data_IF_050717277241
#
_entry.id   IF_050717277241
#
_cell.length_a   1.000
_cell.length_b   1.000
_cell.length_c   1.000
_cell.angle_alpha   90.00
_cell.angle_beta   90.00
_cell.angle_gamma   90.00
#
_symmetry.space_group_name_H-M   'P 1'
#
loop_
_entity.id
_entity.type
_entity.pdbx_description
1 polymer ?
#
# COMPACT_ATOMS: atom_id res chain seq x y z
N UNK A 1 -20.74 3.43 18.00
CA UNK A 1 -19.56 4.09 17.29
C UNK A 1 -18.67 3.70 17.87
N UNK A 2 -18.24 2.22 17.85
CA UNK A 2 -16.76 2.47 18.57
C UNK A 2 -16.35 1.96 16.85
N UNK A 3 -15.03 3.08 16.89
CA UNK A 3 -13.95 3.21 15.76
C UNK A 3 -13.00 1.78 15.54
N UNK A 4 -13.88 0.62 15.18
CA UNK A 4 -12.93 -0.41 15.05
C UNK A 4 -12.30 0.16 13.60
N UNK A 5 -11.07 0.67 14.04
CA UNK A 5 -9.84 0.94 12.53
C UNK A 5 -10.39 -1.22 12.39
N UNK A 6 -11.35 -0.92 10.63
CA UNK A 6 -11.13 -2.28 9.92
C UNK A 6 -9.75 -2.21 9.47
N UNK A 7 -9.04 -3.02 9.79
CA UNK A 7 -7.95 -3.25 9.61
C UNK A 7 -8.05 -4.15 8.14
N UNK A 8 -8.34 -3.55 6.91
CA UNK A 8 -8.48 -4.24 5.66
C UNK A 8 -7.63 -5.15 5.68
N UNK A 9 -7.84 -6.47 5.40
CA UNK A 9 -7.13 -7.51 4.77
C UNK A 9 -6.05 -6.83 3.78
N UNK A 10 -4.62 -6.66 4.71
CA UNK A 10 -3.76 -6.22 3.62
C UNK A 10 -3.50 -7.01 2.88
N UNK A 11 -3.85 -6.64 1.43
CA UNK A 11 -3.30 -7.03 0.26
C UNK A 11 -1.85 -6.81 0.28
N UNK A 12 -0.58 -7.98 0.02
CA UNK A 12 0.88 -7.63 0.28
C UNK A 12 0.94 -6.38 -1.10
N UNK A 13 1.01 -5.67 -0.36
CA UNK A 13 1.97 -4.53 -1.45
C UNK A 13 3.58 -4.76 -1.98
N UNK A 14 4.06 -4.17 -3.05
CA UNK A 14 5.10 -4.21 -3.80
C UNK A 14 5.68 -2.57 -3.56
N UNK A 15 6.23 -1.98 -2.44
CA UNK A 15 6.69 -0.33 -2.34
C UNK A 15 7.82 -0.20 -2.90
N UNK A 16 8.45 1.11 -3.17
CA UNK A 16 10.02 1.10 -3.27
C UNK A 16 10.08 2.18 -2.72
N UNK A 17 10.70 2.15 -2.04
CA UNK A 17 11.90 3.37 -1.45
C UNK A 17 13.37 3.93 -2.12
N UNK A 18 13.70 4.96 -1.82
CA UNK A 18 14.93 5.19 -2.59
C UNK A 18 15.75 6.11 -1.72
N UNK A 19 17.15 5.98 -1.79
CA UNK A 19 18.06 7.04 -0.98
C UNK A 19 19.46 7.31 -1.73
N UNK A 20 19.83 8.03 -1.29
CA UNK A 20 20.99 8.72 -2.14
C UNK A 20 22.38 8.41 -1.58
N UNK A 21 22.55 7.15 -1.24
CA UNK A 21 23.61 6.51 -0.31
C UNK A 21 23.74 5.30 -0.89
N UNK A 22 24.81 4.33 -0.57
CA UNK A 22 25.20 2.93 -0.65
C UNK A 22 25.15 2.44 0.54
N UNK A 23 23.90 1.94 0.75
CA UNK A 23 23.29 1.22 2.14
C UNK A 23 23.76 -0.25 2.02
N UNK A 24 23.92 -0.84 0.61
CA UNK A 24 23.82 -2.40 0.46
C UNK A 24 24.82 -3.21 1.57
N UNK A 25 25.65 -2.63 1.75
CA UNK A 25 26.43 -3.34 3.18
C UNK A 25 25.82 -3.43 4.32
N UNK A 26 25.18 -2.65 4.27
CA UNK A 26 24.21 -3.00 5.80
C UNK A 26 22.89 -3.84 5.93
N UNK A 27 22.29 -4.33 4.73
CA UNK A 27 21.52 -4.91 4.24
C UNK A 27 22.23 -6.49 3.50
N UNK A 28 23.03 -7.18 4.73
CA UNK A 28 23.25 -8.63 3.93
C UNK A 28 22.07 -9.60 3.72
N UNK A 29 21.85 -10.59 2.94
CA UNK A 29 20.96 -11.42 2.35
C UNK A 29 20.53 -12.61 3.94
N UNK A 30 19.00 -12.12 3.73
CA UNK A 30 19.32 -13.18 5.13
C UNK A 30 19.14 -12.28 6.67
N UNK A 31 19.14 -10.91 6.45
CA UNK A 31 19.60 -10.07 7.44
C UNK A 31 17.99 -9.80 7.81
N UNK A 32 17.38 -9.94 9.46
CA UNK A 32 16.30 -9.76 10.06
C UNK A 32 16.35 -8.50 10.81
N UNK A 33 15.52 -7.78 10.82
CA UNK A 33 15.58 -6.19 11.71
C UNK A 33 14.26 -5.43 11.96
N UNK A 34 14.38 -4.85 12.69
CA UNK A 34 13.18 -3.71 12.91
C UNK A 34 13.45 -2.50 12.45
N UNK A 35 12.31 -2.16 11.29
CA UNK A 35 12.12 -1.11 10.60
C UNK A 35 11.81 0.42 11.39
N UNK A 36 12.72 0.71 12.10
CA UNK A 36 12.03 1.97 13.38
C UNK A 36 11.65 3.49 12.90
N UNK A 37 11.73 3.91 11.56
CA UNK A 37 11.42 4.94 11.06
C UNK A 37 10.06 4.82 10.36
N UNK A 38 8.92 6.21 10.38
CA UNK A 38 8.42 6.62 9.15
C UNK A 38 9.10 6.82 7.88
N UNK A 39 8.62 5.70 6.97
CA UNK A 39 9.51 5.76 5.58
C UNK A 39 8.76 6.17 4.98
N UNK A 40 8.51 7.58 3.46
CA UNK A 40 7.87 7.90 2.31
C UNK A 40 8.47 6.55 1.80
N UNK A 41 7.14 6.50 1.11
CA UNK A 41 7.57 5.14 0.15
C UNK A 41 6.56 5.44 -1.39
N UNK A 42 6.49 4.68 -2.34
CA UNK A 42 5.89 5.43 -3.79
C UNK A 42 4.82 3.77 -4.10
N UNK A 43 4.11 3.09 -4.84
CA UNK A 43 3.93 2.27 -5.14
C UNK A 43 3.95 2.46 -6.86
N UNK A 44 4.62 2.93 -7.34
CA UNK A 44 5.20 3.34 -8.54
C UNK A 44 6.54 3.31 -8.98
N UNK A 45 7.27 2.36 -9.77
CA UNK A 45 8.85 2.90 -9.53
C UNK A 45 8.99 4.05 -10.20
N UNK A 46 8.73 4.25 -11.44
CA UNK A 46 8.82 5.59 -12.15
C UNK A 46 9.17 6.92 -11.41
N UNK A 47 8.01 6.59 -10.52
CA UNK A 47 8.74 8.21 -9.25
C UNK A 47 9.85 8.08 -9.33
N UNK A 48 10.77 7.19 -8.49
CA UNK A 48 11.88 6.83 -8.19
C UNK A 48 13.13 7.55 -9.40
N UNK A 49 12.83 7.61 -10.74
CA UNK A 49 13.72 8.47 -11.51
C UNK A 49 13.90 10.13 -11.73
N UNK A 50 12.91 10.40 -10.73
CA UNK A 50 12.29 11.76 -10.99
C UNK A 50 14.19 12.14 -9.64
N UNK A 51 14.43 13.42 -10.45
CA UNK A 51 15.57 14.03 -9.49
C UNK A 51 15.18 14.71 -8.50
N UNK A 52 13.82 15.00 -7.85
CA UNK A 52 13.89 15.04 -6.14
C UNK A 52 14.03 14.20 -5.71
N UNK A 53 13.86 12.62 -5.91
CA UNK A 53 13.77 11.45 -5.46
C UNK A 53 15.36 10.75 -5.73
N UNK A 54 15.70 9.33 -6.39
CA UNK A 54 16.99 8.86 -6.28
C UNK A 54 17.55 9.42 -7.65
N UNK A 55 16.68 9.81 -8.57
CA UNK A 55 17.39 10.12 -9.90
C UNK A 55 17.53 8.97 -10.63
N UNK A 56 18.85 9.20 -11.24
CA UNK A 56 19.08 8.19 -12.76
C UNK A 56 20.81 8.04 -12.47
N UNK A 57 21.23 8.69 -12.11
CA UNK A 57 22.75 8.73 -11.80
C UNK A 57 23.75 9.09 -9.99
N UNK A 58 24.14 9.15 -9.88
CA UNK A 58 25.25 9.06 -8.83
C UNK A 58 24.82 7.71 -7.86
N UNK A 59 25.73 7.73 -6.60
CA UNK A 59 25.48 6.11 -5.60
C UNK A 59 24.18 6.31 -5.05
N UNK A 60 23.42 5.03 -4.97
CA UNK A 60 22.35 5.25 -4.81
C UNK A 60 21.81 3.72 -4.65
N UNK A 61 20.84 3.50 -3.29
CA UNK A 61 19.89 2.21 -2.94
C UNK A 61 18.15 2.65 -3.27
N UNK A 62 18.00 1.49 -3.92
CA UNK A 62 16.53 1.39 -4.15
C UNK A 62 16.16 0.42 -3.27
N UNK A 63 15.56 0.62 -2.13
CA UNK A 63 14.86 -0.94 -1.37
C UNK A 63 12.98 -1.38 -2.06
N UNK A 64 13.13 -2.52 -2.58
CA UNK A 64 12.10 -3.04 -3.40
C UNK A 64 11.33 -3.97 -2.03
N UNK A 65 9.98 -3.25 -1.33
CA UNK A 65 9.95 -3.88 -0.05
C UNK A 65 8.44 -4.35 -0.55
N UNK A 66 8.40 -6.09 0.25
CA UNK A 66 6.55 -6.44 -0.06
C UNK A 66 6.63 -6.43 1.20
N UNK A 67 5.10 -5.53 1.30
CA UNK A 67 4.49 -5.12 2.99
C UNK A 67 3.17 -5.23 2.55
N UNK A 68 2.17 -5.31 4.17
CA UNK A 68 0.96 -5.59 4.16
C UNK A 68 0.62 -4.39 4.86
N UNK A 69 1.53 -3.43 5.76
CA UNK A 69 1.27 -2.61 7.08
C UNK A 69 1.56 -1.39 6.08
N UNK A 70 1.73 -1.34 5.22
CA UNK A 70 2.10 -0.22 4.36
C UNK A 70 0.49 0.66 4.38
N UNK A 71 0.82 1.91 4.19
CA UNK A 71 -0.72 3.19 4.46
C UNK A 71 -0.83 3.87 3.15
N UNK A 72 -1.76 3.84 2.33
CA UNK A 72 -1.51 4.83 1.06
C UNK A 72 -2.47 6.10 1.44
N UNK A 73 -1.22 7.34 1.46
CA UNK A 73 -1.70 8.28 1.89
C UNK A 73 -2.25 9.58 0.66
N UNK A 74 -2.09 8.66 -0.20
CA UNK A 74 -1.94 9.30 -1.72
C UNK A 74 -3.17 10.51 -1.41
N UNK A 75 -4.51 10.41 -1.06
CA UNK A 75 -5.43 11.60 -0.96
C UNK A 75 -5.11 12.54 -0.13
N UNK A 76 -3.44 12.49 0.98
CA UNK A 76 -3.65 13.59 2.16
C UNK A 76 -2.32 14.18 1.08
N UNK A 77 -1.66 13.60 0.24
CA UNK A 77 -0.11 13.81 -0.02
C UNK A 77 -0.34 15.31 -1.02
N UNK A 78 0.49 16.35 -0.46
CA UNK A 78 0.60 17.25 -1.04
C UNK A 78 1.35 17.29 -2.99
N UNK A 79 2.08 16.07 -3.31
CA UNK A 79 1.91 15.79 -4.59
C UNK A 79 1.15 14.13 -5.26
N UNK A 80 0.28 14.74 -5.75
CA UNK A 80 -0.62 13.45 -6.09
C UNK A 80 -0.54 12.75 -7.29
N UNK A 81 0.83 12.57 -7.72
CA UNK A 81 1.29 11.77 -8.71
C UNK A 81 2.54 10.68 -8.25
N UNK A 82 2.38 10.60 -6.70
CA UNK A 82 3.54 9.77 -6.36
C UNK A 82 3.21 8.95 -5.89
N UNK A 83 1.93 8.53 -6.12
CA UNK A 83 1.28 7.11 -5.65
C UNK A 83 1.49 7.00 -3.80
N UNK A 84 1.83 8.03 -3.02
CA UNK A 84 2.38 7.64 -1.82
C UNK A 84 1.92 6.62 -0.27
N UNK A 85 3.07 6.34 0.15
CA UNK A 85 2.86 5.04 0.41
C UNK A 85 3.63 5.83 1.85
N UNK A 86 2.95 5.48 3.04
CA UNK A 86 3.31 5.32 4.79
C UNK A 86 3.64 4.05 4.80
N UNK A 87 5.15 4.12 4.98
CA UNK A 87 5.54 2.71 5.93
C UNK A 87 6.09 3.04 7.30
N UNK A 88 4.91 2.38 8.28
CA UNK A 88 5.04 2.96 9.32
C UNK A 88 6.49 1.86 10.21
N UNK A 89 7.20 2.90 11.50
CA UNK A 89 7.48 2.73 12.23
C UNK A 89 7.69 1.18 12.42
N UNK A 90 8.29 0.26 13.17
CA UNK A 90 8.63 -1.23 14.00
C UNK A 90 8.12 -2.41 13.59
N UNK A 91 8.04 -2.19 11.95
CA UNK A 91 7.69 -3.18 11.05
C UNK A 91 8.89 -4.20 10.99
N UNK A 92 8.77 -5.40 10.93
CA UNK A 92 10.00 -6.37 10.68
C UNK A 92 9.98 -6.83 9.60
N UNK A 93 11.22 -6.79 9.19
CA UNK A 93 11.98 -6.90 7.77
C UNK A 93 13.05 -8.01 7.48
N UNK A 94 12.98 -8.94 6.51
CA UNK A 94 13.93 -9.76 5.95
C UNK A 94 14.58 -9.27 4.59
N UNK A 95 16.06 -9.01 4.96
CA UNK A 95 16.42 -9.04 3.28
C UNK A 95 16.80 -10.59 2.73
N UNK A 96 15.65 -10.58 1.30
CA UNK A 96 15.31 -11.81 0.81
C UNK A 96 16.30 -11.36 -1.05
N UNK A 97 16.85 -10.63 -0.84
CA UNK A 97 17.95 -10.34 -2.14
C UNK A 97 18.22 -8.98 -2.25
N UNK A 98 19.88 -9.24 -2.88
CA UNK A 98 20.44 -7.67 -3.51
C UNK A 98 20.73 -8.11 -4.50
N UNK A 99 20.67 -6.57 -5.71
CA UNK A 99 21.73 -6.55 -6.97
C UNK A 99 22.38 -5.19 -7.11
N UNK A 100 23.21 -5.10 -7.95
CA UNK A 100 24.26 -4.51 -8.20
C UNK A 100 24.16 -4.10 -9.44
N UNK A 101 22.78 -3.53 -10.24
CA UNK A 101 22.39 -3.82 -11.92
C UNK A 101 23.80 -2.80 -12.76
N UNK A 102 23.78 -1.70 -11.69
CA UNK A 102 25.21 -0.91 -12.43
C UNK A 102 25.93 -0.18 -11.81
N UNK A 103 26.77 0.41 -12.49
CA UNK A 103 27.87 1.34 -11.66
C UNK A 103 27.12 2.45 -10.66
N UNK A 104 27.05 2.53 -9.10
CA UNK A 104 26.54 3.30 -8.21
C UNK A 104 25.31 3.34 -7.67
N UNK A 105 24.81 2.09 -8.48
CA UNK A 105 23.31 1.57 -8.14
C UNK A 105 23.15 0.37 -7.46
N UNK A 106 22.31 0.50 -6.47
CA UNK A 106 22.26 -0.65 -5.08
C UNK A 106 20.82 -0.97 -5.50
N UNK A 107 20.32 -1.93 -5.49
CA UNK A 107 18.81 -2.53 -5.37
C UNK A 107 18.88 -3.88 -4.08
N UNK A 108 17.84 -3.86 -3.37
CA UNK A 108 17.68 -4.00 -1.63
C UNK A 108 16.34 -5.03 -1.60
N UNK A 109 16.06 -6.05 -1.79
CA UNK A 109 14.53 -6.70 -1.69
C UNK A 109 14.24 -7.02 -0.13
N UNK A 110 13.14 -6.64 0.52
CA UNK A 110 12.96 -6.64 1.63
C UNK A 110 11.10 -7.22 1.69
N UNK A 111 11.45 -8.09 2.42
CA UNK A 111 9.92 -8.96 2.85
C UNK A 111 9.41 -8.48 4.58
N UNK A 112 8.19 -7.92 4.29
CA UNK A 112 7.65 -7.84 5.89
C UNK A 112 7.48 -9.23 6.32
N UNK A 113 8.04 -9.49 7.96
CA UNK A 113 7.79 -10.87 8.52
C UNK A 113 7.31 -10.54 9.60
N UNK A 114 6.36 -11.30 10.68
CA UNK A 114 6.10 -11.69 11.72
C UNK A 114 7.06 -11.01 12.52
N UNK A 115 6.73 -9.77 13.71
CA UNK A 115 8.16 -9.70 14.42
C UNK A 115 8.48 -10.68 15.54
N UNK A 116 10.06 -11.33 16.01
CA UNK A 116 10.01 -12.51 16.78
C UNK A 116 9.75 -11.50 18.19
N UNK A 117 9.14 -11.44 18.67
CA UNK A 117 8.94 -11.02 20.12
C UNK A 117 7.37 -9.70 19.81
N UNK A 118 6.49 -9.93 20.54
CA UNK A 118 5.08 -9.28 20.91
C UNK A 118 5.51 -7.49 20.80
N UNK A 119 6.04 -6.72 19.93
CA UNK A 119 5.98 -5.23 19.95
C UNK A 119 5.21 -4.42 21.10
N UNK A 120 3.74 -4.58 21.13
CA UNK A 120 3.08 -3.96 21.84
C UNK A 120 2.01 -4.73 22.45
N UNK A 121 1.89 -4.58 24.16
CA UNK A 121 1.32 -5.28 24.50
C UNK A 121 -0.37 -5.01 24.14
N UNK A 122 -1.20 -5.86 24.21
CA UNK A 122 -2.82 -5.39 23.70
C UNK A 122 -2.92 -4.26 24.96
N UNK A 123 -3.60 -3.48 24.85
CA UNK A 123 -4.00 -2.10 25.39
C UNK A 123 -4.91 -2.45 26.64
N UNK A 124 -5.67 -3.15 25.96
CA UNK A 124 -6.94 -3.60 26.74
C UNK A 124 -6.73 -5.11 27.17
N UNK A 125 -7.62 -5.86 28.53
CA UNK A 125 -7.89 -7.26 28.36
C UNK A 125 -9.07 -7.25 27.60
N UNK A 126 -9.14 -7.65 26.43
CA UNK A 126 -10.51 -7.59 25.58
C UNK A 126 -11.02 -8.75 25.67
N UNK A 127 -10.71 -9.97 27.02
CA UNK A 127 -11.32 -11.25 27.69
C UNK A 127 -12.77 -10.42 28.49
N UNK A 128 -12.40 -9.37 28.80
CA UNK A 128 -13.28 -8.78 30.24
C UNK A 128 -14.77 -7.57 29.53
N UNK A 129 -14.39 -7.37 27.77
CA UNK A 129 -15.10 -7.21 26.87
C UNK A 129 -16.59 -8.37 26.45
N UNK A 130 -16.16 -8.90 26.30
CA UNK A 130 -16.93 -10.10 26.13
C UNK A 130 -17.49 -10.45 26.75
N UNK A 131 -16.89 -10.40 28.48
CA UNK A 131 -18.22 -10.78 29.11
C UNK A 131 -19.66 -9.79 29.51
N UNK A 132 -19.12 -8.50 28.93
CA UNK A 132 -19.56 -7.13 29.46
C UNK A 132 -20.94 -6.78 27.84
N UNK A 133 -20.66 -7.36 26.74
CA UNK A 133 -21.59 -7.21 25.72
C UNK A 133 -22.64 -8.65 25.74
N UNK A 134 -23.61 -8.18 25.76
CA UNK A 134 -24.62 -9.10 25.21
C UNK A 134 -24.43 -9.71 24.23
N UNK A 135 -24.80 -10.85 24.36
CA UNK A 135 -24.68 -11.89 22.48
C UNK A 135 -25.50 -11.49 21.43
N UNK A 136 -25.13 -11.19 20.33
CA UNK A 136 -25.99 -10.56 19.16
C UNK A 136 -26.87 -11.61 19.16
N UNK A 137 -27.95 -11.46 19.00
CA UNK A 137 -29.35 -12.35 18.53
C UNK A 137 -29.15 -13.10 17.30
N UNK A 138 -28.96 -14.51 17.07
CA UNK A 138 -28.78 -14.69 15.81
C UNK A 138 -29.63 -14.09 15.00
N UNK A 139 -28.98 -13.62 13.87
CA UNK A 139 -30.32 -12.69 12.75
C UNK A 139 -30.49 -14.21 12.22
N UNK A 140 -31.75 -13.60 12.39
CA UNK A 140 -33.46 -14.56 11.61
C UNK A 140 -33.05 -14.22 10.48
N UNK A 141 -32.65 -15.54 9.45
CA UNK A 141 -32.19 -15.54 7.88
C UNK A 141 -34.02 -14.46 7.71
N UNK A 142 -33.71 -13.54 7.02
CA UNK A 142 -34.54 -12.70 6.09
C UNK A 142 -34.41 -13.82 4.14
N UNK A 143 -35.55 -14.57 4.42
CA UNK A 143 -36.12 -15.01 3.47
C UNK A 143 -36.22 -14.44 2.24
N UNK A 144 -35.83 -14.41 1.70
CA UNK A 144 -35.45 -13.69 0.07
C UNK A 144 -37.25 -13.55 -0.22
N UNK A 145 -37.82 -12.18 -0.29
CA UNK A 145 -39.27 -12.11 -0.79
C UNK A 145 -39.23 -10.34 -1.76
N UNK A 146 -39.31 -10.90 -3.24
CA UNK A 146 -39.99 -9.41 -3.69
C UNK A 146 -39.05 -8.33 -3.85
N UNK A 147 -38.15 -7.83 -4.78
CA UNK A 147 -37.46 -7.61 -5.38
C UNK A 147 -38.48 -6.37 -6.42
N UNK A 148 -39.88 -5.51 -6.17
CA UNK A 148 -40.44 -4.74 -7.42
C UNK A 148 -39.21 -4.07 -7.76
N UNK A 149 -39.12 -3.93 -9.03
CA UNK A 149 -38.58 -3.60 -10.46
C UNK A 149 -39.42 -2.05 -10.84
N UNK A 150 -38.45 -1.02 -10.00
CA UNK A 150 -39.25 0.60 -10.40
C UNK A 150 -38.62 0.60 -11.90
N UNK A 151 -39.17 0.67 -12.47
CA UNK A 151 -39.00 1.31 -13.84
C UNK A 151 -38.42 2.71 -14.11
N UNK A 152 -37.07 2.89 -14.10
CA UNK A 152 -36.95 4.28 -14.81
C UNK A 152 -36.58 4.39 -15.75
N UNK A 153 -37.31 5.66 -16.63
CA UNK A 153 -37.54 5.79 -17.96
C UNK A 153 -35.82 5.93 -18.71
N UNK A 154 -35.66 5.11 -19.65
CA UNK A 154 -34.69 5.81 -20.48
C UNK A 154 -34.47 6.85 -21.12
N UNK A 155 -33.36 7.96 -20.57
CA UNK A 155 -33.14 9.02 -21.19
C UNK A 155 -32.76 8.95 -22.14
N UNK A 156 -33.38 9.58 -23.99
CA UNK A 156 -33.05 9.23 -25.23
C UNK A 156 -30.92 9.45 -25.39
N UNK A 157 -30.23 8.88 -25.77
CA UNK A 157 -29.25 9.02 -25.99
C UNK A 157 -28.97 10.31 -27.58
N UNK A 158 -28.43 11.32 -27.30
CA UNK A 158 -28.42 12.01 -28.98
C UNK A 158 -27.66 11.70 -29.87
N UNK A 159 -27.77 11.37 -31.07
CA UNK A 159 -27.30 11.01 -31.93
C UNK A 159 -25.71 11.58 -32.55
N UNK A 160 -25.23 10.88 -32.72
CA UNK A 160 -24.22 11.29 -33.09
C UNK A 160 -24.14 11.41 -34.84
N UNK A 161 -23.79 12.83 -35.40
CA UNK A 161 -23.89 13.51 -36.45
C UNK A 161 -22.45 13.24 -37.08
N UNK A 162 -22.49 12.34 -38.16
CA UNK A 162 -21.41 12.16 -39.40
C UNK A 162 -20.59 13.48 -39.56
N UNK A 163 -19.89 14.06 -39.39
CA UNK A 163 -19.33 14.88 -40.41
C UNK A 163 -18.03 14.37 -41.09
N UNK A 164 -17.99 13.86 -42.43
CA UNK A 164 -17.37 13.59 -43.39
C UNK A 164 -15.86 14.60 -43.88
N UNK A 165 -14.91 14.17 -43.50
CA UNK A 165 -13.67 14.78 -43.43
C UNK A 165 -13.14 14.41 -45.46
N UNK A 166 -13.58 15.51 -46.37
CA UNK A 166 -12.79 15.10 -47.53
C UNK A 166 -11.07 15.49 -47.71
N UNK A 167 -10.71 14.93 -48.25
CA UNK A 167 -9.23 14.64 -48.63
C UNK A 167 -9.04 16.25 -49.64
N UNK A 168 -8.25 16.83 -49.18
CA UNK A 168 -7.76 17.86 -50.74
C UNK A 168 -6.26 18.75 -50.05
N UNK A 169 -4.82 18.41 -51.20
CA UNK A 169 -3.93 18.98 -51.13
C UNK A 169 -2.89 19.17 -49.82
#
# INVERSE_FOLDING_TARGET
>A
MLLLFFIRESEHTLIWRGVREDLSALYPKGKEFAWWAFSSCTASIDVLESPNYVGKSGTRTIFSIQTSSGKNIQVHSYFENEDEILLPPGIYLKVIGSLKPAEGLHIVQLREIPPPYQMLAEPFDLSQLKKALPESKPSSSISSSHRKQEDYPIADAPSKSHKEVSSKS
#
